data_IF_424323031485
#
_entry.id   IF_424323031485
#
_cell.length_a   1.000
_cell.length_b   1.000
_cell.length_c   1.000
_cell.angle_alpha   90.00
_cell.angle_beta   90.00
_cell.angle_gamma   90.00
#
_symmetry.space_group_name_H-M   'P 1'
#
loop_
_entity.id
_entity.type
_entity.pdbx_description
1 polymer ?
#
# COMPACT_ATOMS: atom_id res chain seq x y z
N UNK A 1 -19.26 8.17 4.90
CA UNK A 1 -19.74 9.55 4.10
C UNK A 1 -20.88 8.66 3.11
N UNK A 2 -20.34 7.51 2.45
CA UNK A 2 -21.74 6.73 1.52
C UNK A 2 -23.08 6.87 2.20
N UNK A 3 -23.37 6.51 4.03
CA UNK A 3 -24.32 5.82 4.62
C UNK A 3 -24.96 7.32 4.32
N UNK A 4 -24.26 8.69 4.32
CA UNK A 4 -24.47 9.67 4.81
C UNK A 4 -25.60 10.46 3.54
N UNK A 5 -24.51 10.23 2.64
CA UNK A 5 -24.87 10.78 1.07
C UNK A 5 -25.36 10.18 -0.13
N UNK A 6 -24.95 9.12 0.06
CA UNK A 6 -25.69 7.72 -0.91
C UNK A 6 -24.83 8.01 -2.33
N UNK A 7 -25.94 8.56 -3.29
CA UNK A 7 -25.60 8.76 -4.86
C UNK A 7 -25.04 9.75 -4.63
N UNK A 8 -24.62 10.96 -4.08
CA UNK A 8 -23.75 12.25 -3.96
C UNK A 8 -22.24 11.85 -3.73
N UNK A 9 -22.45 10.84 -3.41
CA UNK A 9 -20.32 10.53 -3.10
C UNK A 9 -20.03 9.71 -4.47
N UNK A 10 -18.88 10.10 -5.17
CA UNK A 10 -18.26 9.64 -5.99
C UNK A 10 -16.63 8.81 -5.86
N UNK A 11 -16.35 7.92 -6.07
CA UNK A 11 -15.13 7.64 -5.42
C UNK A 11 -14.25 7.15 -6.68
N UNK A 12 -13.34 7.40 -6.59
CA UNK A 12 -12.17 6.81 -7.42
C UNK A 12 -10.87 5.84 -6.84
N UNK A 13 -11.22 4.91 -7.39
CA UNK A 13 -9.71 4.39 -7.12
C UNK A 13 -9.00 4.12 -8.51
N UNK A 14 -7.64 4.47 -8.49
CA UNK A 14 -6.28 4.38 -9.23
C UNK A 14 -5.64 3.37 -9.10
N UNK A 15 -5.42 2.44 -9.81
CA UNK A 15 -4.27 1.28 -10.04
C UNK A 15 -3.37 2.23 -10.62
N UNK A 16 -2.87 2.07 -9.96
CA UNK A 16 -0.61 2.64 -9.91
C UNK A 16 0.01 1.42 -11.03
N UNK A 17 -0.49 0.27 -11.07
CA UNK A 17 0.25 -1.04 -11.09
C UNK A 17 1.26 -1.15 -9.90
N UNK A 18 1.53 -0.76 -9.03
CA UNK A 18 2.08 -1.25 -8.05
C UNK A 18 1.19 -1.45 -6.45
N UNK A 19 0.35 -1.97 -6.99
CA UNK A 19 -0.49 -2.49 -5.73
C UNK A 19 -0.37 -4.18 -5.52
N UNK A 20 -0.63 -4.55 -4.95
CA UNK A 20 -0.85 -5.24 -4.39
C UNK A 20 -1.46 -6.93 -5.26
N UNK A 21 -1.32 -8.01 -5.21
CA UNK A 21 -1.57 -9.06 -6.26
C UNK A 21 -3.21 -8.82 -6.04
N UNK A 22 -4.28 -9.16 -6.20
CA UNK A 22 -5.93 -9.10 -6.42
C UNK A 22 -5.93 -7.74 -5.71
N UNK A 23 -5.57 -6.68 -5.47
CA UNK A 23 -6.14 -5.36 -4.78
C UNK A 23 -7.04 -4.90 -5.37
N UNK A 24 -6.71 -4.95 -6.75
CA UNK A 24 -8.30 -3.68 -7.48
C UNK A 24 -9.24 -4.65 -7.66
N UNK A 25 -9.56 -6.04 -7.80
CA UNK A 25 -10.30 -6.79 -7.45
C UNK A 25 -10.78 -7.01 -6.37
N UNK A 26 -10.16 -7.22 -5.06
CA UNK A 26 -10.52 -6.97 -3.99
C UNK A 26 -11.41 -5.74 -3.52
N UNK A 27 -10.79 -4.58 -3.65
CA UNK A 27 -11.64 -3.46 -3.61
C UNK A 27 -12.89 -3.05 -4.22
N UNK A 28 -12.89 -3.39 -5.63
CA UNK A 28 -14.04 -3.86 -6.42
C UNK A 28 -15.37 -4.73 -5.39
N UNK A 29 -15.02 -5.55 -5.37
CA UNK A 29 -15.71 -6.43 -4.54
C UNK A 29 -16.48 -5.79 -3.21
N UNK A 30 -15.36 -5.70 -2.19
CA UNK A 30 -16.02 -4.93 -1.29
C UNK A 30 -16.73 -3.79 -1.47
N UNK A 31 -16.25 -2.97 -2.58
CA UNK A 31 -17.24 -1.55 -2.91
C UNK A 31 -18.31 -2.09 -3.78
N UNK A 32 -18.83 -3.04 -4.07
CA UNK A 32 -19.99 -3.39 -4.70
C UNK A 32 -20.82 -3.87 -3.61
N UNK A 33 -20.06 -4.50 -2.73
CA UNK A 33 -20.56 -4.80 -1.41
C UNK A 33 -21.30 -3.95 -1.06
N UNK A 34 -21.08 -3.08 -0.94
CA UNK A 34 -20.94 -1.64 0.20
C UNK A 34 -21.70 -0.56 -0.58
N UNK A 35 -22.55 -1.37 -1.73
CA UNK A 35 -22.90 -0.67 -2.88
C UNK A 35 -22.53 1.22 -3.02
N UNK A 36 -21.23 0.62 -3.24
CA UNK A 36 -20.25 2.28 -3.45
C UNK A 36 -20.45 2.45 -4.76
N UNK A 37 -20.47 3.69 -4.83
CA UNK A 37 -20.66 4.10 -6.39
C UNK A 37 -18.66 4.43 -6.74
N UNK A 38 -17.92 3.07 -7.51
CA UNK A 38 -16.48 3.22 -7.65
C UNK A 38 -16.02 3.49 -9.20
N UNK A 39 -15.57 3.83 -9.74
CA UNK A 39 -14.71 4.46 -10.85
C UNK A 39 -13.68 3.77 -10.26
N UNK A 40 -13.05 3.22 -11.49
CA UNK A 40 -11.60 1.95 -11.08
C UNK A 40 -10.87 2.80 -12.72
N UNK A 41 -9.50 3.23 -12.29
CA UNK A 41 -8.78 4.10 -13.55
C UNK A 41 -7.73 3.33 -13.35
N UNK A 42 -7.47 2.46 -13.72
CA UNK A 42 -5.76 1.85 -14.75
C UNK A 42 -5.05 3.33 -15.59
N UNK A 43 -4.36 3.33 -14.35
CA UNK A 43 -2.89 4.33 -14.31
C UNK A 43 -1.43 4.19 -14.99
N UNK A 44 -1.45 2.27 -14.85
CA UNK A 44 0.03 1.67 -14.13
C UNK A 44 0.77 2.02 -15.15
N UNK A 45 0.59 1.82 -16.50
CA UNK A 45 0.94 2.41 -17.71
C UNK A 45 2.31 3.50 -17.63
N UNK A 46 1.41 5.09 -16.99
CA UNK A 46 1.61 6.43 -16.89
C UNK A 46 2.65 6.08 -15.51
N UNK A 47 2.13 5.24 -14.21
CA UNK A 47 3.26 5.64 -13.23
C UNK A 47 4.86 4.65 -13.88
N UNK A 48 4.31 3.41 -14.48
CA UNK A 48 5.75 2.86 -14.80
C UNK A 48 6.51 3.75 -16.01
N UNK A 49 5.82 4.06 -16.41
CA UNK A 49 6.74 5.37 -17.45
C UNK A 49 7.68 6.29 -16.68
N UNK A 50 6.85 6.86 -15.96
CA UNK A 50 7.47 8.26 -14.87
C UNK A 50 8.37 7.64 -13.92
N UNK A 51 8.40 5.95 -13.91
CA UNK A 51 9.34 5.73 -12.51
C UNK A 51 10.42 4.74 -13.22
N UNK A 52 10.80 5.20 -14.83
CA UNK A 52 11.82 4.38 -15.78
C UNK A 52 13.15 4.91 -15.35
N UNK A 53 13.85 4.26 -14.85
CA UNK A 53 15.65 4.55 -14.66
C UNK A 53 15.44 4.98 -12.98
N UNK A 54 14.26 5.32 -12.11
CA UNK A 54 14.34 5.99 -10.74
C UNK A 54 14.56 4.58 -9.91
N UNK A 55 15.79 4.77 -9.08
CA UNK A 55 15.94 4.10 -8.28
C UNK A 55 16.22 4.18 -6.04
N UNK A 56 16.21 6.04 -6.81
CA UNK A 56 15.94 6.65 -5.06
C UNK A 56 14.59 6.62 -4.69
N UNK A 57 14.27 6.36 -3.81
CA UNK A 57 13.29 5.88 -2.93
C UNK A 57 12.21 7.16 -2.77
N UNK A 58 13.55 7.94 -2.59
CA UNK A 58 12.40 9.57 -2.34
C UNK A 58 12.01 10.22 -3.48
N UNK A 59 12.95 9.95 -4.71
CA UNK A 59 12.51 10.24 -5.71
C UNK A 59 11.07 9.56 -6.34
N UNK A 60 11.04 8.22 -6.26
CA UNK A 60 9.81 7.23 -6.70
C UNK A 60 8.52 7.91 -6.14
N UNK A 61 8.69 8.24 -4.26
CA UNK A 61 7.81 8.69 -3.60
C UNK A 61 7.13 9.78 -4.11
N UNK A 62 8.01 10.97 -4.62
CA UNK A 62 7.56 12.31 -5.19
C UNK A 62 7.06 12.35 -6.68
N UNK A 63 7.39 11.43 -7.38
CA UNK A 63 7.13 10.85 -8.65
C UNK A 63 5.50 10.18 -8.80
N UNK A 64 5.89 9.38 -7.52
CA UNK A 64 4.09 8.83 -7.69
C UNK A 64 3.00 9.38 -7.06
N UNK A 65 3.00 10.27 -6.01
CA UNK A 65 2.79 11.54 -5.30
C UNK A 65 2.26 12.42 -6.41
N UNK A 66 3.15 13.21 -7.35
CA UNK A 66 2.40 13.87 -8.50
C UNK A 66 2.05 13.01 -9.34
N UNK A 67 2.22 11.89 -9.83
CA UNK A 67 1.13 11.40 -10.56
C UNK A 67 0.16 10.88 -10.66
N UNK A 68 -0.74 10.67 -9.35
CA UNK A 68 -1.59 10.15 -8.56
C UNK A 68 -2.44 11.74 -8.53
N UNK A 69 -1.83 12.65 -8.56
CA UNK A 69 -2.58 13.93 -7.97
C UNK A 69 -3.32 14.33 -9.58
N UNK A 70 -2.40 14.15 -10.83
CA UNK A 70 -2.79 14.69 -11.82
C UNK A 70 -3.33 13.60 -12.20
N UNK A 71 -3.43 12.45 -12.10
CA UNK A 71 -4.67 11.40 -12.38
C UNK A 71 -6.09 11.71 -12.41
N UNK A 72 -6.10 11.93 -10.54
CA UNK A 72 -7.32 11.97 -10.10
C UNK A 72 -7.52 13.59 -10.27
N UNK A 73 -6.88 14.57 -10.46
CA UNK A 73 -7.41 15.80 -11.22
C UNK A 73 -8.27 15.85 -12.91
N UNK A 74 -7.49 15.00 -13.31
CA UNK A 74 -7.78 14.35 -14.63
C UNK A 74 -9.29 13.97 -14.17
N UNK A 75 -9.59 13.28 -13.87
CA UNK A 75 -10.97 11.97 -13.10
C UNK A 75 -11.66 13.19 -12.54
N UNK A 76 -11.68 13.97 -11.29
CA UNK A 76 -12.41 14.57 -10.54
C UNK A 76 -12.71 16.04 -11.26
N UNK A 77 -12.33 16.33 -12.52
CA UNK A 77 -13.22 16.97 -13.33
C UNK A 77 -14.41 15.93 -14.36
N UNK A 78 -14.25 14.97 -14.49
CA UNK A 78 -15.13 14.62 -15.20
C UNK A 78 -16.47 14.08 -14.67
N UNK A 79 -16.34 14.92 -13.39
CA UNK A 79 -17.64 14.72 -12.53
C UNK A 79 -18.33 15.79 -12.06
N UNK A 80 -19.51 16.09 -12.56
CA UNK A 80 -19.94 17.37 -13.16
C UNK A 80 -20.76 17.84 -11.50
N UNK A 81 -20.67 19.26 -11.08
CA UNK A 81 -20.93 19.29 -10.15
C UNK A 81 -20.62 19.28 -8.36
N UNK A 82 -18.79 18.57 -8.52
CA UNK A 82 -18.58 18.36 -7.18
C UNK A 82 -17.61 19.79 -6.85
N UNK A 83 -18.18 19.77 -5.42
CA UNK A 83 -18.20 20.71 -4.61
C UNK A 83 -16.35 20.37 -3.27
N UNK A 84 -16.80 19.46 -3.18
CA UNK A 84 -16.07 18.64 -2.07
C UNK A 84 -14.92 17.63 -2.40
N UNK A 85 -13.85 17.41 -1.53
CA UNK A 85 -13.05 16.12 -1.85
C UNK A 85 -12.99 15.75 -0.43
N UNK A 86 -13.60 14.57 -0.06
CA UNK A 86 -13.46 14.25 0.97
C UNK A 86 -11.93 12.95 0.93
N UNK A 87 -11.17 13.18 2.21
CA UNK A 87 -10.06 13.12 2.85
C UNK A 87 -10.19 12.09 3.89
N UNK A 88 -9.51 10.89 4.08
CA UNK A 88 -9.09 9.86 5.51
C UNK A 88 -8.16 10.68 5.99
N UNK A 89 -7.70 11.62 6.34
CA UNK A 89 -6.87 12.23 7.30
C UNK A 89 -7.19 11.95 8.70
N UNK A 90 -6.23 11.41 9.23
CA UNK A 90 -6.64 10.74 11.16
C UNK A 90 -5.65 11.71 11.83
N UNK A 91 -6.02 11.76 13.01
CA UNK A 91 -5.56 12.80 14.05
C UNK A 91 -4.05 12.56 13.43
N UNK A 92 -3.33 11.32 13.91
CA UNK A 92 -1.79 11.39 13.73
C UNK A 92 -1.38 12.45 12.47
N UNK A 93 -1.75 12.05 11.73
CA UNK A 93 -1.47 13.03 10.04
C UNK A 93 -1.11 14.41 10.33
N UNK A 94 -1.99 14.89 11.45
CA UNK A 94 -2.65 16.39 11.49
C UNK A 94 -1.49 16.49 12.45
N UNK A 95 -1.36 15.89 13.89
CA UNK A 95 0.13 16.09 14.68
C UNK A 95 1.24 16.50 13.65
N UNK A 96 1.69 15.21 12.71
CA UNK A 96 2.89 15.26 11.80
C UNK A 96 3.24 16.41 11.04
N UNK A 97 1.72 16.83 10.66
CA UNK A 97 1.96 17.78 9.62
C UNK A 97 2.39 19.19 10.31
N UNK A 98 1.82 19.60 11.50
CA UNK A 98 2.05 20.73 12.35
C UNK A 98 3.58 21.28 12.61
N UNK A 99 4.48 19.74 13.00
CA UNK A 99 5.83 19.97 13.43
C UNK A 99 6.62 20.49 12.37
N UNK A 100 5.93 21.38 11.55
CA UNK A 100 7.01 22.10 10.65
C UNK A 100 8.20 22.92 11.07
N UNK A 101 8.05 23.16 12.36
CA UNK A 101 9.17 24.14 13.50
C UNK A 101 10.68 23.46 13.94
N UNK A 102 11.08 22.27 13.59
CA UNK A 102 12.06 21.31 14.05
C UNK A 102 12.83 20.98 13.00
N UNK A 103 13.93 21.17 13.24
CA UNK A 103 15.05 20.79 12.57
C UNK A 103 15.54 19.09 11.97
N UNK A 104 14.82 18.20 12.78
CA UNK A 104 13.63 17.25 12.29
C UNK A 104 13.56 17.11 10.99
N UNK A 105 14.53 16.24 10.20
CA UNK A 105 13.90 15.91 8.53
C UNK A 105 12.77 15.30 8.62
N UNK A 106 12.12 15.80 7.49
CA UNK A 106 10.48 16.10 7.53
C UNK A 106 10.26 14.34 6.97
N UNK A 107 10.39 13.29 8.13
CA UNK A 107 10.21 11.90 7.93
C UNK A 107 8.86 11.27 7.23
N UNK A 108 7.76 12.37 7.03
CA UNK A 108 6.93 11.77 5.99
C UNK A 108 6.49 13.12 4.99
N UNK A 109 7.33 13.30 3.85
CA UNK A 109 6.59 13.55 2.86
C UNK A 109 5.75 13.71 2.18
N UNK A 110 4.44 12.09 2.20
CA UNK A 110 3.85 11.39 1.59
C UNK A 110 2.27 12.06 2.39
N UNK A 111 1.82 12.21 3.18
CA UNK A 111 0.81 12.20 3.76
C UNK A 111 -0.31 13.68 2.95
N UNK A 112 -1.07 12.99 2.72
CA UNK A 112 -1.67 14.59 2.09
C UNK A 112 -2.39 15.56 2.56
N UNK A 113 -1.58 15.92 3.90
CA UNK A 113 -2.07 16.90 4.45
C UNK A 113 -1.36 17.91 3.95
N UNK A 114 -1.84 19.10 3.34
CA UNK A 114 -1.73 20.00 2.80
C UNK A 114 -1.00 20.14 0.95
N UNK A 115 -0.98 18.82 1.14
CA UNK A 115 -0.28 18.59 -0.54
C UNK A 115 -1.06 18.67 -2.00
N UNK A 116 -2.51 18.64 -1.34
CA UNK A 116 -3.65 19.25 -2.20
C UNK A 116 -2.88 20.22 -3.36
N UNK A 117 -2.79 20.80 -4.53
CA UNK A 117 -2.59 21.95 -5.50
C UNK A 117 -3.48 23.15 -5.19
N UNK A 118 -2.82 24.07 -4.95
CA UNK A 118 -3.27 25.40 -4.82
C UNK A 118 -4.51 25.77 -5.85
N UNK A 119 -4.61 24.70 -6.61
CA UNK A 119 -5.64 24.92 -8.07
C UNK A 119 -6.67 24.43 -7.79
N UNK A 120 -6.59 23.32 -6.98
CA UNK A 120 -8.17 22.60 -6.50
C UNK A 120 -9.00 23.77 -5.90
N UNK A 121 -10.29 24.22 -6.67
CA UNK A 121 -11.11 24.76 -6.00
C UNK A 121 -12.20 23.66 -5.16
N UNK A 122 -11.83 22.23 -4.63
CA UNK A 122 -12.76 22.04 -3.85
C UNK A 122 -12.37 22.02 -2.67
N UNK A 123 -13.27 21.81 -1.82
CA UNK A 123 -13.42 22.46 -0.22
C UNK A 123 -12.88 20.86 0.58
N UNK A 124 -12.22 20.53 1.02
CA UNK A 124 -11.75 19.23 2.08
C UNK A 124 -13.18 18.75 3.23
N UNK A 125 -13.28 17.51 3.07
CA UNK A 125 -14.06 17.35 4.09
C UNK A 125 -13.14 15.87 4.44
N UNK A 126 -12.87 16.15 5.81
CA UNK A 126 -12.08 15.28 6.81
C UNK A 126 -12.87 14.55 8.00
N UNK A 127 -13.65 14.00 7.72
CA UNK A 127 -14.71 13.20 8.95
C UNK A 127 -14.47 12.55 9.76
N UNK A 128 -12.63 11.74 9.81
CA UNK A 128 -12.10 11.27 10.86
C UNK A 128 -10.97 11.72 11.41
N UNK A 129 -10.68 13.30 10.75
CA UNK A 129 -9.63 14.15 11.06
C UNK A 129 -9.05 13.54 13.05
N UNK A 130 -10.05 14.17 13.75
CA UNK A 130 -9.83 13.96 15.19
C UNK A 130 -9.64 12.59 15.81
N UNK A 131 -9.91 11.44 14.57
CA UNK A 131 -9.48 10.21 15.48
C UNK A 131 -8.24 9.32 15.39
N UNK A 132 -8.09 8.60 16.17
CA UNK A 132 -6.80 7.79 16.41
C UNK A 132 -7.23 6.36 15.33
N UNK A 133 -6.36 5.76 14.93
CA UNK A 133 -5.92 4.18 13.95
C UNK A 133 -7.06 3.73 14.96
N UNK A 134 -7.16 3.45 15.96
CA UNK A 134 -7.91 2.11 16.26
C UNK A 134 -9.45 2.69 16.99
N UNK A 135 -9.91 3.78 16.92
CA UNK A 135 -10.91 4.50 16.92
C UNK A 135 -11.28 4.78 15.28
N UNK A 136 -11.09 4.53 14.44
CA UNK A 136 -11.30 4.68 13.37
C UNK A 136 -11.93 3.58 12.71
N UNK A 137 -11.10 2.33 13.22
CA UNK A 137 -11.31 0.52 13.24
C UNK A 137 -12.50 0.24 13.50
N UNK A 138 -12.54 0.94 15.20
CA UNK A 138 -14.12 0.89 15.95
C UNK A 138 -15.47 1.18 15.19
N UNK A 139 -14.87 2.56 14.62
CA UNK A 139 -16.20 2.97 13.93
C UNK A 139 -16.39 2.49 12.37
N UNK A 140 -15.69 1.75 11.95
CA UNK A 140 -15.22 0.95 10.63
C UNK A 140 -16.23 -0.25 11.11
N UNK A 141 -16.07 -0.91 12.25
CA UNK A 141 -16.77 -2.23 12.79
C UNK A 141 -18.42 -1.65 13.09
N UNK A 142 -18.31 -1.00 13.20
CA UNK A 142 -19.97 0.06 14.11
C UNK A 142 -20.63 -0.11 12.73
N UNK A 143 -19.96 0.46 11.76
CA UNK A 143 -20.48 0.75 10.09
C UNK A 143 -20.71 -0.44 9.24
N UNK A 144 -20.33 -1.59 10.00
CA UNK A 144 -20.16 -3.03 9.51
C UNK A 144 -19.38 -2.99 8.26
N UNK A 145 -18.20 -2.55 8.14
CA UNK A 145 -16.96 -2.97 7.46
C UNK A 145 -16.29 -4.22 7.81
N UNK A 146 -16.37 -5.37 6.71
CA UNK A 146 -15.49 -6.49 6.98
C UNK A 146 -14.62 -6.28 7.66
N UNK A 147 -14.38 -6.87 8.62
CA UNK A 147 -13.06 -7.31 9.60
C UNK A 147 -12.21 -7.38 9.00
N UNK A 148 -12.10 -8.47 7.99
CA UNK A 148 -10.65 -8.70 7.28
C UNK A 148 -9.94 -7.31 6.56
N UNK A 149 -11.33 -6.25 5.90
CA UNK A 149 -10.49 -5.00 5.56
C UNK A 149 -10.18 -4.32 6.64
N UNK A 150 -10.41 -3.91 8.19
CA UNK A 150 -9.91 -3.07 9.07
C UNK A 150 -8.58 -3.71 9.41
N UNK A 151 -9.01 -5.20 9.41
CA UNK A 151 -7.33 -5.44 10.15
C UNK A 151 -6.41 -5.53 9.15
N UNK A 152 -6.16 -4.75 8.23
CA UNK A 152 -5.51 -5.31 7.05
C UNK A 152 -4.02 -4.38 7.29
N UNK A 153 -2.73 -4.83 7.62
CA UNK A 153 -1.26 -4.61 7.53
C UNK A 153 -1.66 -3.16 6.41
N UNK A 154 -0.56 -2.26 7.21
CA UNK A 154 -0.67 -1.19 6.40
C UNK A 154 0.25 -1.03 4.96
N UNK A 155 -0.54 -0.63 4.28
CA UNK A 155 0.01 -0.66 3.08
C UNK A 155 0.38 1.13 2.42
N UNK A 156 1.98 1.41 2.16
CA UNK A 156 2.24 2.68 1.95
C UNK A 156 1.69 3.16 0.35
N UNK A 157 1.22 4.38 0.11
CA UNK A 157 1.02 5.20 -0.74
C UNK A 157 1.83 4.99 -2.04
N UNK A 158 3.13 4.93 -2.14
CA UNK A 158 3.53 4.35 -2.99
C UNK A 158 3.26 2.76 -3.79
N UNK A 159 2.93 2.23 -3.13
CA UNK A 159 2.94 0.86 -2.93
C UNK A 159 4.02 -0.33 -2.91
N UNK A 160 4.53 -1.13 -4.05
CA UNK A 160 5.56 -1.90 -4.24
C UNK A 160 6.69 -1.22 -4.43
N UNK A 161 6.76 0.00 -4.70
CA UNK A 161 7.80 0.92 -6.07
C UNK A 161 8.87 0.86 -4.60
N UNK A 162 8.41 1.14 -3.46
CA UNK A 162 9.33 1.11 -2.46
C UNK A 162 10.07 -0.18 -1.61
N UNK A 163 9.40 -0.86 -2.11
CA UNK A 163 9.53 -2.22 -1.68
C UNK A 163 10.46 -2.94 -2.75
N UNK A 164 10.59 -2.36 -3.76
CA UNK A 164 12.10 -2.63 -5.00
C UNK A 164 12.64 -1.84 -4.40
N UNK A 165 14.07 -2.43 -4.53
CA UNK A 165 15.21 -1.65 -4.07
C UNK A 165 15.79 -1.37 -5.72
N UNK A 166 16.11 -0.28 -6.34
CA UNK A 166 16.56 0.38 -7.19
C UNK A 166 15.80 0.17 -8.24
N UNK A 167 15.93 0.14 -9.03
CA UNK A 167 14.83 0.60 -10.19
C UNK A 167 13.79 -0.64 -10.60
N UNK A 168 12.96 0.06 -10.52
CA UNK A 168 11.14 -0.48 -10.71
C UNK A 168 11.09 -1.24 -12.53
N UNK A 169 11.04 -2.76 -12.77
CA UNK A 169 9.94 -3.24 -13.99
C UNK A 169 8.51 -3.85 -13.59
N UNK A 170 8.68 -4.52 -14.94
CA UNK A 170 6.99 -5.04 -14.64
C UNK A 170 7.26 -6.45 -14.15
N UNK A 171 8.34 -7.19 -14.33
CA UNK A 171 8.98 -8.61 -13.77
C UNK A 171 9.07 -8.00 -12.47
N UNK A 172 9.98 -7.04 -11.61
CA UNK A 172 10.45 -7.07 -10.35
C UNK A 172 8.99 -7.22 -9.71
N UNK A 173 7.38 -6.05 -10.19
CA UNK A 173 6.81 -5.95 -9.53
C UNK A 173 6.09 -7.09 -9.35
N UNK A 174 6.04 -8.00 -10.56
CA UNK A 174 4.97 -9.18 -10.55
C UNK A 174 5.95 -9.98 -9.72
N UNK A 175 6.97 -10.67 -9.59
CA UNK A 175 7.63 -11.49 -8.63
C UNK A 175 7.56 -10.56 -7.51
N UNK A 176 7.37 -9.41 -7.07
CA UNK A 176 7.36 -9.35 -5.49
C UNK A 176 5.73 -9.06 -4.92
N UNK A 177 4.68 -9.16 -5.97
CA UNK A 177 3.18 -9.43 -5.98
C UNK A 177 2.98 -10.61 -5.49
N UNK A 178 3.89 -11.49 -6.32
CA UNK A 178 3.62 -13.60 -5.72
C UNK A 178 4.51 -13.42 -4.49
N UNK A 179 5.43 -13.06 -4.19
CA UNK A 179 5.74 -12.78 -2.88
C UNK A 179 4.92 -12.49 -1.77
N UNK A 180 4.65 -11.35 -1.60
CA UNK A 180 3.84 -10.71 -0.66
C UNK A 180 3.04 -11.51 -0.58
N UNK A 181 2.37 -12.06 -1.58
CA UNK A 181 0.37 -12.90 -1.68
C UNK A 181 0.92 -13.94 -0.95
N UNK A 182 2.19 -14.98 -1.52
CA UNK A 182 2.85 -16.04 -0.88
C UNK A 182 2.99 -15.89 0.67
N UNK A 183 4.07 -15.00 1.30
CA UNK A 183 3.62 -14.60 2.70
C UNK A 183 3.13 -13.86 3.20
N UNK A 184 1.82 -13.40 3.08
CA UNK A 184 0.67 -12.91 3.75
C UNK A 184 -0.38 -14.24 4.08
N UNK A 185 -0.54 -14.86 2.91
CA UNK A 185 -1.25 -16.15 2.81
C UNK A 185 -0.97 -16.91 3.83
N UNK A 186 0.34 -17.31 3.69
CA UNK A 186 1.26 -18.42 4.91
C UNK A 186 0.83 -17.75 6.55
N UNK A 187 0.86 -16.56 6.82
CA UNK A 187 0.68 -16.01 8.18
C UNK A 187 -0.41 -16.18 8.47
N UNK A 188 -1.73 -16.01 7.35
CA UNK A 188 -3.25 -16.41 7.70
C UNK A 188 -3.00 -17.68 8.02
N UNK A 189 -2.87 -18.52 7.59
CA UNK A 189 -2.92 -20.44 7.04
C UNK A 189 -2.08 -20.25 8.85
N UNK A 190 -1.30 -19.90 9.34
CA UNK A 190 -0.78 -19.79 10.63
C UNK A 190 -1.57 -19.23 11.69
N UNK A 191 -2.22 -18.41 11.66
CA UNK A 191 -3.21 -17.67 12.23
C UNK A 191 -1.95 -16.65 12.92
N UNK A 192 -0.81 -15.89 12.44
CA UNK A 192 -0.45 -14.91 12.90
C UNK A 192 -0.21 -13.63 11.91
N UNK A 193 -1.05 -13.66 11.41
CA UNK A 193 -1.49 -12.30 10.50
C UNK A 193 -1.63 -11.02 11.63
N UNK A 194 -2.93 -11.59 12.60
CA UNK A 194 -3.52 -10.09 13.44
C UNK A 194 -2.85 -10.27 14.36
N UNK A 195 -1.47 -11.12 14.79
CA UNK A 195 -0.67 -11.08 16.01
C UNK A 195 0.69 -9.94 15.42
N UNK A 196 0.49 -9.52 14.22
CA UNK A 196 1.86 -8.89 13.59
C UNK A 196 0.93 -7.95 13.18
N UNK A 197 2.22 -6.63 13.32
CA UNK A 197 1.15 -4.91 12.92
C UNK A 197 1.50 -4.57 11.96
N UNK A 198 2.68 -5.09 10.86
CA UNK A 198 3.05 -5.52 9.82
C UNK A 198 3.93 -6.28 9.14
N UNK A 199 3.54 -7.42 7.70
CA UNK A 199 3.88 -7.84 7.21
C UNK A 199 4.29 -7.06 6.06
N UNK A 200 5.74 -7.32 5.34
CA UNK A 200 6.24 -7.08 4.01
C UNK A 200 7.11 -7.95 3.65
N UNK A 201 7.02 -7.92 2.25
CA UNK A 201 8.39 -8.52 1.27
C UNK A 201 9.22 -7.19 0.69
N UNK A 202 10.11 -7.65 -0.02
CA UNK A 202 11.28 -6.85 -0.28
C UNK A 202 12.16 -7.04 -1.13
N UNK A 203 11.72 -6.79 -2.36
CA UNK A 203 13.22 -7.37 -3.64
C UNK A 203 14.54 -6.04 -3.44
N UNK A 204 15.40 -7.03 -3.35
CA UNK A 204 16.70 -6.72 -3.37
C UNK A 204 17.32 -7.46 -4.82
N UNK A 205 17.59 -6.34 -5.50
CA UNK A 205 18.00 -6.18 -7.21
C UNK A 205 19.64 -7.14 -6.98
N UNK A 206 19.65 -7.58 -6.26
CA UNK A 206 21.07 -8.47 -6.33
C UNK A 206 20.68 -9.44 -6.81
N UNK A 207 21.15 -10.35 -7.83
CA UNK A 207 20.63 -12.00 -8.30
C UNK A 207 21.68 -12.95 -7.78
N UNK A 208 21.31 -14.12 -7.16
CA UNK A 208 22.15 -15.10 -6.39
C UNK A 208 21.85 -16.56 -6.81
N UNK A 209 22.91 -17.05 -6.62
CA UNK A 209 22.60 -18.58 -7.26
C UNK A 209 21.87 -20.03 -6.05
N UNK A 210 20.75 -19.81 -6.84
CA UNK A 210 19.68 -20.73 -5.92
C UNK A 210 20.22 -22.61 -6.84
N UNK A 211 20.22 -23.68 -5.98
CA UNK A 211 20.08 -24.86 -6.66
C UNK A 211 18.26 -25.36 -6.33
N UNK A 212 17.77 -25.62 -7.63
CA UNK A 212 16.73 -25.95 -7.52
C UNK A 212 16.68 -27.45 -8.30
N UNK A 213 16.23 -28.92 -6.93
CA UNK A 213 16.46 -29.90 -7.56
C UNK A 213 18.27 -29.92 -8.09
N UNK A 214 18.36 -30.44 -10.00
CA UNK A 214 19.58 -30.26 -10.31
C UNK A 214 20.17 -29.21 -10.94
N UNK A 215 19.38 -28.24 -11.28
CA UNK A 215 19.64 -27.20 -11.40
C UNK A 215 19.67 -26.09 -10.94
N UNK A 216 21.33 -25.36 -11.29
CA UNK A 216 21.27 -23.75 -10.91
C UNK A 216 20.16 -23.03 -11.46
N UNK A 217 19.62 -22.40 -10.52
CA UNK A 217 18.70 -21.04 -11.16
C UNK A 217 19.47 -19.76 -10.68
N UNK A 218 19.78 -18.86 -11.25
CA UNK A 218 20.01 -17.36 -11.03
C UNK A 218 18.42 -16.15 -10.97
N UNK A 219 18.47 -15.88 -9.50
CA UNK A 219 17.08 -15.38 -9.59
C UNK A 219 17.36 -14.29 -8.33
N UNK A 220 16.53 -13.43 -7.83
CA UNK A 220 16.70 -12.30 -6.69
C UNK A 220 16.86 -12.41 -5.50
N UNK A 221 17.19 -11.94 -4.95
CA UNK A 221 16.94 -12.01 -3.26
C UNK A 221 15.85 -11.34 -2.70
N UNK A 222 15.15 -12.10 -2.05
CA UNK A 222 13.96 -11.36 -1.04
C UNK A 222 14.34 -11.43 0.65
N UNK A 223 13.81 -10.32 0.55
CA UNK A 223 13.89 -9.94 2.35
C UNK A 223 12.52 -9.67 2.53
N UNK A 224 12.09 -10.61 3.79
CA UNK A 224 10.81 -10.91 4.64
C UNK A 224 11.10 -10.04 5.24
N UNK A 225 10.06 -8.86 6.25
CA UNK A 225 10.17 -8.04 7.49
C UNK A 225 8.57 -8.69 7.80
N UNK A 226 8.51 -8.55 9.19
CA UNK A 226 7.69 -9.04 10.36
C UNK A 226 8.17 -7.94 11.65
N UNK A 227 7.48 -7.01 11.40
CA UNK A 227 7.50 -6.78 12.88
C UNK A 227 6.02 -6.14 14.01
N UNK A 228 6.29 -5.66 15.23
CA UNK A 228 5.38 -5.52 16.02
C UNK A 228 5.66 -4.05 16.55
N UNK A 229 4.76 -3.15 16.57
CA UNK A 229 5.11 -1.81 17.01
C UNK A 229 4.20 -1.01 18.41
N UNK A 230 4.71 -0.30 19.01
CA UNK A 230 3.25 -0.19 19.87
C UNK A 230 2.97 1.40 19.78
N UNK A 231 3.82 2.32 18.88
CA UNK A 231 3.37 3.51 18.12
C UNK A 231 3.53 3.79 16.73
N UNK A 232 4.45 2.57 15.51
CA UNK A 232 4.80 2.69 14.72
C UNK A 232 6.17 3.43 14.28
N UNK A 233 6.66 3.79 15.29
CA UNK A 233 7.88 4.61 15.11
C UNK A 233 9.02 3.40 15.61
N UNK A 234 8.73 2.91 16.53
CA UNK A 234 9.74 1.56 17.37
C UNK A 234 8.89 0.49 16.71
N UNK A 235 9.72 -0.58 16.31
CA UNK A 235 9.17 -1.29 15.59
C UNK A 235 10.24 -3.35 16.20
N UNK A 236 9.81 -3.95 16.66
CA UNK A 236 10.59 -4.59 17.06
C UNK A 236 9.94 -6.13 16.30
N UNK A 237 10.91 -6.96 16.06
CA UNK A 237 10.98 -8.18 15.06
C UNK A 237 9.96 -8.92 15.86
N UNK A 238 9.08 -9.81 14.78
CA UNK A 238 7.60 -10.57 14.98
C UNK A 238 8.55 -11.42 16.20
N UNK A 239 7.77 -12.41 16.33
CA UNK A 239 8.09 -13.69 16.74
C UNK A 239 7.56 -14.68 15.96
N UNK A 240 8.31 -15.28 14.58
CA UNK A 240 7.76 -16.44 13.60
C UNK A 240 8.46 -17.71 14.02
N UNK A 241 8.39 -19.03 13.92
CA UNK A 241 9.14 -19.90 13.96
C UNK A 241 9.65 -20.32 12.76
N UNK A 242 11.12 -21.01 13.33
CA UNK A 242 11.68 -21.62 12.60
C UNK A 242 10.84 -21.91 11.29
N UNK A 243 9.95 -23.24 11.64
CA UNK A 243 9.52 -23.84 10.84
C UNK A 243 8.66 -23.26 9.73
N UNK A 244 8.04 -22.06 10.48
CA UNK A 244 7.06 -21.06 9.95
C UNK A 244 7.96 -20.11 8.45
N UNK A 245 8.65 -19.81 9.27
CA UNK A 245 10.05 -19.46 8.20
C UNK A 245 10.15 -20.32 6.85
N UNK A 246 10.83 -21.70 7.15
CA UNK A 246 11.37 -22.38 5.99
C UNK A 246 9.79 -22.75 5.13
N UNK A 247 9.09 -23.15 5.86
CA UNK A 247 7.64 -22.95 4.94
C UNK A 247 7.41 -21.92 3.60
N UNK A 248 7.50 -20.73 4.23
CA UNK A 248 7.20 -19.69 3.78
C UNK A 248 8.94 -19.63 2.49
N UNK A 249 10.01 -19.92 3.26
CA UNK A 249 10.96 -19.50 2.57
C UNK A 249 11.01 -20.60 1.01
N UNK A 250 10.34 -22.01 1.40
CA UNK A 250 10.48 -22.66 0.24
C UNK A 250 9.30 -22.86 -0.47
N UNK A 251 8.15 -22.36 -0.11
CA UNK A 251 7.17 -22.16 -0.78
C UNK A 251 7.20 -20.88 -1.77
N UNK A 252 7.74 -19.90 -1.13
CA UNK A 252 8.89 -18.32 -2.44
C UNK A 252 9.26 -19.06 -3.39
N UNK A 253 10.57 -20.03 -3.28
CA UNK A 253 11.52 -19.98 -3.71
C UNK A 253 11.04 -21.34 -5.16
N UNK A 254 9.81 -22.13 -4.17
CA UNK A 254 9.30 -22.81 -5.54
C UNK A 254 8.40 -22.58 -6.15
N UNK A 255 7.22 -21.70 -5.83
CA UNK A 255 6.42 -21.29 -6.65
C UNK A 255 6.46 -20.18 -7.81
N UNK A 256 7.64 -19.26 -7.06
CA UNK A 256 7.63 -17.96 -7.49
C UNK A 256 9.02 -17.52 -8.45
N UNK A 257 8.79 -18.27 -10.02
CA UNK A 257 9.82 -18.00 -10.95
C UNK A 257 10.54 -16.96 -10.47
N UNK A 258 11.88 -16.88 -10.66
CA UNK A 258 12.80 -15.44 -10.49
C UNK A 258 13.14 -15.13 -9.24
N UNK A 259 13.03 -15.95 -8.22
CA UNK A 259 13.31 -15.78 -6.76
C UNK A 259 14.73 -16.86 -6.69
N UNK A 260 15.91 -16.48 -5.80
CA UNK A 260 16.89 -17.94 -5.79
C UNK A 260 16.90 -17.92 -4.16
N UNK A 261 16.68 -16.70 -3.73
CA UNK A 261 16.66 -16.92 -1.99
C UNK A 261 15.47 -15.80 -1.36
N UNK A 262 15.06 -16.44 -0.07
CA UNK A 262 14.66 -15.88 0.95
C UNK A 262 15.21 -15.79 2.37
#
# INVERSE_FOLDING_TARGET
LSKAIGKQLSCIFIDTGLLRKNETIEVKNITSSLKINLTIIDASRKFLLALRGVKDPEKKRKIIGKCFIDVFNAEAKKIKNVKYLGQGTIYPDVIESSSKNSESDVIKSHHNVGGLPKKMKLKLVEPIRDLFKDEVRRVGLELGLPKALIDRHPFPGPGLAVRILGEINHEKIKILQEVDYIFIDELRNQNLYNKIDQALAVLIPSKSVGVMGDKRQYGYVIALRAVNTTDFMTATASQISHQTLNNISTRIVNEVDGVARV
#
